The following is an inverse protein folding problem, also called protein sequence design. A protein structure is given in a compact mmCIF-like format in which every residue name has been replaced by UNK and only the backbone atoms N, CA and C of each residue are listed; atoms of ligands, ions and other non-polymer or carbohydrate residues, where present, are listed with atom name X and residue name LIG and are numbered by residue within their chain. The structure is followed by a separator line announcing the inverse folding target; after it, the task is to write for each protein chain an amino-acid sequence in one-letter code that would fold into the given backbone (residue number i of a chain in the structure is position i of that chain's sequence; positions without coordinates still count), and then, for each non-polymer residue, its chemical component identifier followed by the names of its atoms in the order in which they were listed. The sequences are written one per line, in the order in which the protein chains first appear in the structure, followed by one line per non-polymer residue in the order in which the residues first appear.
data_IF_307106265841
#
_entry.id   IF_307106265841
#
_cell.length_a   1.000
_cell.length_b   1.000
_cell.length_c   1.000
_cell.angle_alpha   90.00
_cell.angle_beta   90.00
_cell.angle_gamma   90.00
#
_symmetry.space_group_name_H-M   'P 1'
#
loop_
_entity.id
_entity.type
_entity.pdbx_description
1 polymer ?
#
# COMPACT_ATOMS: atom_id res chain seq x y z
N UNK A 1 -16.11 17.40 -20.55
CA UNK A 1 -15.87 16.38 -21.56
C UNK A 1 -14.83 15.54 -21.20
N UNK A 2 -14.96 14.26 -20.29
CA UNK A 2 -14.02 13.16 -20.46
C UNK A 2 -14.40 12.25 -21.90
N UNK A 3 -13.23 12.49 -22.81
CA UNK A 3 -12.96 11.87 -24.11
C UNK A 3 -12.76 10.90 -23.50
N UNK A 4 -13.82 9.42 -23.84
CA UNK A 4 -13.84 7.98 -23.81
C UNK A 4 -12.98 7.82 -25.13
N UNK A 5 -11.94 7.98 -25.72
CA UNK A 5 -11.20 7.72 -26.86
C UNK A 5 -11.22 6.10 -26.83
N UNK A 6 -11.80 5.47 -27.69
CA UNK A 6 -11.29 3.61 -28.11
C UNK A 6 -10.08 3.99 -28.26
N UNK A 7 -9.38 3.42 -27.76
CA UNK A 7 -7.70 3.45 -27.99
C UNK A 7 -6.97 3.22 -27.06
N UNK A 8 -5.62 2.43 -27.54
CA UNK A 8 -4.67 2.05 -26.75
C UNK A 8 -3.68 2.94 -25.44
N UNK A 9 -4.64 3.74 -24.67
CA UNK A 9 -4.03 4.69 -23.66
C UNK A 9 -2.60 4.25 -23.14
N UNK A 10 -1.60 4.42 -23.53
CA UNK A 10 -0.21 4.15 -23.38
C UNK A 10 -0.05 5.22 -21.62
N UNK A 11 -0.92 4.26 -20.69
CA UNK A 11 -0.07 4.56 -19.55
C UNK A 11 1.38 5.04 -19.45
N UNK A 12 1.93 5.85 -19.06
CA UNK A 12 3.35 6.13 -18.60
C UNK A 12 3.67 5.65 -17.31
N UNK A 13 5.02 5.29 -17.05
CA UNK A 13 5.03 5.05 -15.75
C UNK A 13 4.59 5.63 -14.60
N UNK A 14 4.39 4.84 -13.88
CA UNK A 14 3.80 5.29 -12.41
C UNK A 14 4.96 5.35 -11.28
N UNK A 15 4.98 6.92 -10.63
CA UNK A 15 6.72 7.41 -10.28
C UNK A 15 6.37 6.49 -8.67
N UNK A 16 7.13 6.72 -8.18
CA UNK A 16 7.65 6.29 -6.41
C UNK A 16 6.24 7.13 -5.88
N UNK A 17 5.63 6.07 -4.85
CA UNK A 17 4.75 7.14 -3.98
C UNK A 17 3.51 7.15 -4.56
N UNK A 18 3.23 7.41 -6.18
CA UNK A 18 2.20 7.36 -6.83
C UNK A 18 1.39 6.22 -7.02
N UNK A 19 0.18 6.12 -7.22
CA UNK A 19 -0.68 4.93 -7.55
C UNK A 19 -1.44 5.23 -8.98
N UNK A 20 -2.26 4.00 -9.65
CA UNK A 20 -3.59 3.98 -10.47
C UNK A 20 -3.77 3.26 -10.24
N UNK A 21 -5.32 3.25 -10.19
CA UNK A 21 -6.63 2.37 -10.30
C UNK A 21 -7.20 1.97 -11.47
N UNK A 22 -7.20 0.40 -11.31
CA UNK A 22 -7.68 -0.25 -12.64
C UNK A 22 -8.72 -0.54 -12.09
N UNK A 23 -10.05 -0.72 -12.79
CA UNK A 23 -11.37 -1.38 -12.34
C UNK A 23 -11.37 -2.24 -13.47
N UNK A 24 -12.11 -3.48 -12.48
CA UNK A 24 -12.89 -4.98 -13.46
C UNK A 24 -11.94 -5.58 -14.04
N UNK A 25 -11.04 -6.04 -13.48
CA UNK A 25 -9.82 -6.79 -14.13
C UNK A 25 -9.98 -8.13 -13.99
N UNK A 26 -11.08 -8.77 -13.88
CA UNK A 26 -11.89 -10.27 -13.42
C UNK A 26 -11.65 -10.20 -11.94
N UNK A 27 -10.74 -11.46 -11.35
CA UNK A 27 -10.88 -11.86 -10.10
C UNK A 27 -10.69 -10.68 -8.73
N UNK A 28 -9.83 -9.30 -9.04
CA UNK A 28 -10.20 -8.01 -8.48
C UNK A 28 -11.07 -7.03 -9.07
N UNK A 29 -11.61 -6.48 -8.71
CA UNK A 29 -12.85 -5.06 -8.40
C UNK A 29 -12.04 -4.10 -9.27
N UNK A 30 -11.18 -4.03 -8.25
CA UNK A 30 -9.96 -3.03 -8.24
C UNK A 30 -8.69 -3.25 -7.93
N UNK A 31 -7.67 -3.20 -8.41
CA UNK A 31 -5.75 -3.03 -8.60
C UNK A 31 -5.70 -1.74 -8.43
N UNK A 32 -4.66 -1.05 -7.91
CA UNK A 32 -3.76 -0.11 -7.80
C UNK A 32 -2.70 -0.60 -7.87
N UNK A 33 -1.88 0.13 -8.97
CA UNK A 33 -0.53 -0.39 -9.40
C UNK A 33 0.33 0.81 -8.31
N UNK A 34 0.62 0.47 -7.83
CA UNK A 34 1.88 1.23 -7.14
C UNK A 34 3.56 1.11 -7.74
N UNK A 35 3.87 2.66 -7.96
CA UNK A 35 5.55 2.46 -8.11
C UNK A 35 6.56 2.67 -7.24
N UNK A 36 7.15 1.46 -7.83
CA UNK A 36 8.41 1.31 -6.51
C UNK A 36 9.51 2.41 -6.66
N UNK A 37 9.70 2.78 -7.86
CA UNK A 37 10.85 3.98 -7.68
C UNK A 37 12.06 3.12 -8.51
N UNK A 38 13.07 4.30 -8.31
CA UNK A 38 14.57 4.10 -8.28
C UNK A 38 15.27 3.89 -7.23
N UNK A 39 15.77 2.96 -6.49
CA UNK A 39 16.64 2.47 -5.24
C UNK A 39 18.07 3.15 -5.06
N UNK A 40 18.45 3.31 -6.37
CA UNK A 40 19.77 3.75 -6.95
C UNK A 40 19.68 5.49 -6.69
N UNK A 41 18.49 5.94 -6.32
CA UNK A 41 18.76 8.24 -5.97
C UNK A 41 18.59 7.59 -4.60
N UNK A 42 18.55 6.96 -3.83
CA UNK A 42 18.76 7.11 -2.08
C UNK A 42 20.20 7.65 -1.98
N UNK A 43 20.18 8.61 -1.03
CA UNK A 43 21.40 8.64 -0.68
C UNK A 43 22.33 7.84 0.34
N UNK A 44 23.14 7.34 0.09
CA UNK A 44 24.21 6.11 1.18
C UNK A 44 24.64 7.17 2.67
N UNK A 45 24.57 7.98 2.35
CA UNK A 45 24.30 8.62 3.84
C UNK A 45 23.21 8.93 4.77
N UNK A 46 22.08 8.52 4.03
CA UNK A 46 21.27 8.28 4.82
C UNK A 46 20.56 7.15 5.99
N UNK A 47 21.55 6.39 5.88
CA UNK A 47 21.49 5.13 6.50
C UNK A 47 20.26 4.19 6.48
N UNK A 48 19.96 4.45 5.23
CA UNK A 48 18.24 3.70 4.74
C UNK A 48 18.45 2.63 3.47
N UNK A 49 18.24 1.46 3.74
CA UNK A 49 18.08 0.39 2.65
C UNK A 49 17.04 1.61 1.79
N UNK A 50 17.29 1.72 0.34
CA UNK A 50 16.42 2.73 -0.31
C UNK A 50 15.34 1.73 -1.29
N UNK A 51 15.77 0.46 -1.45
CA UNK A 51 14.86 -0.63 -1.91
C UNK A 51 13.90 -0.76 -0.99
N UNK A 52 14.35 -1.14 0.15
CA UNK A 52 13.12 -1.45 1.09
C UNK A 52 12.29 -0.34 1.84
N UNK A 53 12.55 0.72 1.98
CA UNK A 53 12.15 2.15 1.85
C UNK A 53 10.88 2.57 0.96
N UNK A 54 11.30 2.16 -0.13
CA UNK A 54 10.74 2.31 -1.43
C UNK A 54 9.31 1.40 -1.69
N UNK A 55 9.41 -0.30 -1.17
CA UNK A 55 8.67 -1.06 -1.42
C UNK A 55 7.03 -0.21 0.15
N UNK A 56 7.92 0.70 1.05
CA UNK A 56 6.99 0.92 2.64
C UNK A 56 6.27 1.81 1.77
N UNK A 57 6.64 2.75 1.03
CA UNK A 57 5.95 3.66 0.28
C UNK A 57 5.03 3.19 -0.68
N UNK A 58 5.65 2.08 -1.41
CA UNK A 58 4.71 1.78 -2.97
C UNK A 58 3.75 0.95 -1.87
N UNK A 59 3.40 0.34 -0.92
CA UNK A 59 2.31 -0.25 -0.35
C UNK A 59 1.47 0.44 0.49
N UNK A 60 1.84 1.78 1.08
CA UNK A 60 1.12 2.25 2.16
C UNK A 60 0.57 3.44 0.83
N UNK A 61 0.97 3.62 -0.84
CA UNK A 61 0.07 4.75 -1.25
C UNK A 61 -0.69 3.45 -2.07
N UNK A 62 -0.33 2.15 -2.05
CA UNK A 62 -1.38 1.06 -2.74
C UNK A 62 -3.05 1.02 -1.99
N UNK A 63 -2.34 0.96 -0.58
CA UNK A 63 -3.43 0.67 0.67
C UNK A 63 -4.40 2.03 0.47
N UNK A 64 -3.79 3.40 0.67
CA UNK A 64 -4.49 4.25 0.79
C UNK A 64 -5.31 4.59 -0.23
N UNK A 65 -4.79 4.38 -1.60
CA UNK A 65 -5.44 4.52 -2.68
C UNK A 65 -6.98 3.83 -2.84
N UNK A 66 -6.74 2.44 -2.54
CA UNK A 66 -7.71 1.58 -2.78
C UNK A 66 -8.62 1.97 -0.88
N UNK A 67 -8.47 2.03 -0.01
CA UNK A 67 -9.11 2.67 1.03
C UNK A 67 -9.73 4.03 0.96
N UNK A 68 -9.27 4.66 0.05
CA UNK A 68 -10.54 6.41 -0.43
C UNK A 68 -11.31 6.22 -1.16
N UNK A 69 -10.93 5.23 -1.93
CA UNK A 69 -12.54 4.08 -2.90
C UNK A 69 -13.26 3.26 -2.04
N UNK A 70 -13.19 3.07 -0.63
CA UNK A 70 -14.19 2.25 0.10
C UNK A 70 -13.96 0.85 -0.03
N UNK A 71 -12.87 -0.07 -0.81
CA UNK A 71 -12.55 -1.12 -0.91
C UNK A 71 -12.15 -1.74 0.53
N UNK A 72 -13.05 -2.73 1.19
CA UNK A 72 -13.34 -3.30 2.29
C UNK A 72 -11.99 -4.44 2.67
N UNK A 73 -11.10 -4.92 1.79
CA UNK A 73 -10.18 -6.37 1.72
C UNK A 73 -9.40 -5.94 1.44
N UNK A 74 -7.99 -5.92 1.20
CA UNK A 74 -6.76 -5.38 0.36
C UNK A 74 -5.92 -6.30 0.49
N UNK A 75 -5.52 -7.32 -0.54
CA UNK A 75 -4.64 -7.94 -0.55
C UNK A 75 -2.92 -7.26 -1.33
N UNK A 76 -1.99 -7.58 -0.43
CA UNK A 76 -0.58 -7.19 -0.90
C UNK A 76 0.36 -7.76 -1.19
N UNK A 77 0.79 -7.37 -2.50
CA UNK A 77 2.11 -8.10 -2.76
C UNK A 77 3.41 -8.41 -1.78
N UNK A 78 4.08 -9.25 -1.48
CA UNK A 78 5.32 -9.19 -0.73
C UNK A 78 6.23 -8.00 -1.84
N UNK A 79 6.33 -7.73 -3.18
CA UNK A 79 7.32 -7.09 -3.67
C UNK A 79 8.47 -6.91 -3.41
N UNK A 80 9.12 -8.79 -2.99
CA UNK A 80 10.11 -9.07 -2.76
C UNK A 80 10.51 -8.79 -1.65
N UNK A 81 9.54 -7.93 -0.57
CA UNK A 81 10.17 -7.73 0.57
C UNK A 81 8.90 -7.61 1.75
N UNK A 82 8.22 -8.74 1.72
CA UNK A 82 7.26 -8.81 2.93
C UNK A 82 7.26 -7.97 3.59
N UNK A 83 8.03 -8.00 4.52
CA UNK A 83 7.89 -7.18 5.80
C UNK A 83 7.75 -5.74 5.48
N UNK A 84 8.80 -5.53 4.70
CA UNK A 84 8.68 -3.85 4.56
C UNK A 84 6.77 -3.57 3.81
N UNK A 85 6.52 -4.79 2.80
CA UNK A 85 5.16 -4.42 2.17
C UNK A 85 4.39 -4.13 3.84
N UNK A 86 4.16 -5.18 4.71
CA UNK A 86 3.31 -5.00 5.76
C UNK A 86 3.70 -4.36 6.14
N UNK A 87 4.74 -3.15 6.99
CA UNK A 87 5.12 -2.27 7.35
C UNK A 87 4.51 -1.12 6.84
N UNK A 88 4.98 -0.64 5.51
CA UNK A 88 4.19 0.54 4.67
C UNK A 88 2.35 0.32 4.72
N UNK A 89 2.12 -0.58 4.32
CA UNK A 89 0.24 -1.24 4.13
C UNK A 89 0.03 -0.87 5.86
N UNK A 90 0.45 -1.68 6.81
CA UNK A 90 -0.24 -1.62 8.03
C UNK A 90 -0.35 -0.14 8.91
N UNK A 91 0.75 0.80 8.53
CA UNK A 91 1.20 1.98 9.16
C UNK A 91 0.33 2.92 8.26
N UNK A 92 0.26 2.94 7.15
CA UNK A 92 -0.99 3.66 6.30
C UNK A 92 -2.12 3.57 6.73
N UNK A 93 -2.79 1.74 7.05
CA UNK A 93 -4.24 1.69 7.17
C UNK A 93 -4.16 2.20 8.83
N UNK A 94 -3.77 2.79 9.26
CA UNK A 94 -3.94 3.54 10.77
C UNK A 94 -4.51 4.42 11.10
N UNK A 95 -5.28 4.78 11.74
CA UNK A 95 -6.01 6.33 12.46
C UNK A 95 -6.42 6.35 13.89
N UNK A 96 -5.94 7.04 14.05
CA UNK A 96 -6.24 7.60 15.84
C UNK A 96 -8.38 7.83 15.89
N UNK A 97 -9.20 7.20 16.36
CA UNK A 97 -10.18 7.21 16.25
C UNK A 97 -10.97 7.30 17.84
N UNK A 98 -9.85 7.15 18.79
CA UNK A 98 -11.01 6.50 20.12
C UNK A 98 -11.25 7.43 20.81
N UNK A 99 -11.46 8.70 20.44
CA UNK A 99 -12.28 10.05 20.94
C UNK A 99 -13.42 10.23 19.54
N UNK A 100 -13.38 9.57 18.78
CA UNK A 100 -14.59 9.60 17.87
C UNK A 100 -15.85 8.99 18.07
N UNK A 101 -17.27 9.19 18.05
CA UNK A 101 -18.50 8.60 18.05
C UNK A 101 -18.52 7.71 16.87
N UNK A 102 -19.63 6.25 17.31
CA UNK A 102 -19.11 5.33 15.76
C UNK A 102 -19.26 6.07 14.40
N UNK A 103 -20.66 6.41 14.70
CA UNK A 103 -21.07 7.31 13.42
C UNK A 103 -19.89 8.02 12.58
N UNK A 104 -18.84 8.82 13.01
CA UNK A 104 -17.89 9.54 13.00
C UNK A 104 -16.16 8.66 12.35
N UNK A 105 -16.47 7.55 12.98
CA UNK A 105 -15.24 6.95 12.82
C UNK A 105 -14.98 6.29 11.20
N UNK A 106 -13.99 6.50 10.61
CA UNK A 106 -13.55 6.04 9.02
C UNK A 106 -13.48 4.51 9.58
N UNK A 107 -14.61 3.52 8.72
CA UNK A 107 -13.69 2.06 8.65
C UNK A 107 -12.64 1.85 8.20
N UNK A 108 -11.92 1.08 8.18
CA UNK A 108 -10.66 0.86 7.74
C UNK A 108 -10.59 -0.78 7.05
N UNK A 109 -10.18 -0.88 6.12
CA UNK A 109 -9.99 -2.37 5.28
C UNK A 109 -9.40 -3.12 6.42
N UNK A 110 -9.81 -4.51 6.23
CA UNK A 110 -8.57 -5.67 6.24
C UNK A 110 -7.55 -6.16 5.46
N UNK A 111 -6.40 -5.68 5.84
CA UNK A 111 -5.08 -5.62 4.75
C UNK A 111 -4.77 -7.33 5.03
N UNK A 112 -4.25 -7.73 4.11
CA UNK A 112 -3.57 -9.21 4.19
C UNK A 112 -2.24 -9.95 3.16
N UNK A 113 -1.53 -10.12 3.02
CA UNK A 113 -0.74 -10.78 2.37
C UNK A 113 -1.38 -11.39 1.26
N UNK A 114 -1.39 -10.98 -0.22
CA UNK A 114 -1.65 -11.41 -1.33
C UNK A 114 -1.35 -13.25 -1.31
N UNK A 115 -2.32 -14.13 -1.45
CA UNK A 115 -2.44 -15.67 -1.55
C UNK A 115 -1.08 -16.26 -2.65
N UNK A 116 -0.93 -15.80 -3.43
CA UNK A 116 0.34 -15.79 -3.63
C UNK A 116 1.73 -15.91 -3.87
N UNK A 117 1.98 -14.55 -3.12
CA UNK A 117 3.02 -14.23 -2.25
C UNK A 117 3.39 -14.85 -1.40
N UNK A 118 4.77 -15.04 -1.67
CA UNK A 118 6.08 -15.63 -0.63
C UNK A 118 6.35 -14.98 0.85
N UNK A 119 7.26 -15.40 2.16
CA UNK A 119 7.13 -14.71 3.07
C UNK A 119 5.82 -13.72 3.79
N UNK A 120 5.15 -15.50 3.94
CA UNK A 120 4.41 -15.27 5.39
C UNK A 120 4.51 -14.70 6.52
N UNK A 121 6.05 -15.05 7.19
CA UNK A 121 6.31 -14.78 8.62
C UNK A 121 7.06 -13.78 8.46
N UNK A 122 7.63 -12.96 7.65
CA UNK A 122 8.38 -11.90 7.18
C UNK A 122 7.12 -10.82 7.25
N UNK A 123 6.23 -10.72 6.65
CA UNK A 123 4.99 -10.58 6.58
C UNK A 123 4.12 -10.22 7.95
N UNK A 124 4.28 -11.37 8.57
CA UNK A 124 3.25 -11.20 9.98
C UNK A 124 4.53 -10.18 11.17
N UNK A 125 5.95 -10.47 10.89
CA UNK A 125 6.78 -9.63 11.71
C UNK A 125 6.98 -8.42 11.24
N UNK A 126 6.23 -7.59 10.15
CA UNK A 126 6.08 -6.63 9.53
C UNK A 126 5.02 -5.94 10.49
N UNK A 127 3.63 -6.98 10.22
CA UNK A 127 2.51 -5.92 10.57
C UNK A 127 2.90 -5.90 12.26
N UNK A 128 3.66 -7.11 13.04
CA UNK A 128 4.16 -6.97 14.21
C UNK A 128 4.37 -5.26 14.81
N UNK A 129 5.50 -4.85 14.00
CA UNK A 129 6.84 -4.10 14.14
C UNK A 129 5.87 -2.69 13.68
N UNK A 130 4.64 -2.67 12.90
CA UNK A 130 4.45 -1.47 12.73
C UNK A 130 2.94 -1.04 13.55
N UNK A 131 2.29 -2.24 14.02
CA UNK A 131 1.54 -2.24 15.07
C UNK A 131 1.47 -1.66 16.28
N UNK A 132 2.87 -1.79 16.87
CA UNK A 132 3.59 -1.60 17.97
C UNK A 132 4.41 0.07 17.59
N UNK A 133 4.68 -0.06 16.38
CA UNK A 133 4.70 1.67 16.17
C UNK A 133 3.11 2.59 15.92
N UNK A 134 1.96 1.97 15.66
CA UNK A 134 1.06 1.88 16.05
C UNK A 134 0.94 2.51 17.03
N UNK A 135 0.41 1.64 18.30
CA UNK A 135 0.68 1.87 19.39
C UNK A 135 1.56 2.77 19.88
N UNK A 136 2.61 3.43 19.75
CA UNK A 136 3.14 4.60 20.03
C UNK A 136 2.42 6.06 19.52
N UNK A 137 1.69 5.61 18.66
CA UNK A 137 1.33 7.26 17.81
C UNK A 137 0.06 7.11 18.26
N UNK A 138 -0.72 6.71 19.48
CA UNK A 138 -2.04 6.98 20.21
C UNK A 138 -1.31 8.14 21.37
#
# INVERSE_FOLDING_TARGET
MVALGVGVVHCGPVKAGQTRIFWELGKFPAVAVAGLGDASKWDELDEIDGAKENVRIAAAAGVRALSANKIAEIAVEDMEHPQQAAEGATLANYKFQAFKSKEKQTPLPAVSLAEDASGKADWDRGVIIAEAQNFARV
#
